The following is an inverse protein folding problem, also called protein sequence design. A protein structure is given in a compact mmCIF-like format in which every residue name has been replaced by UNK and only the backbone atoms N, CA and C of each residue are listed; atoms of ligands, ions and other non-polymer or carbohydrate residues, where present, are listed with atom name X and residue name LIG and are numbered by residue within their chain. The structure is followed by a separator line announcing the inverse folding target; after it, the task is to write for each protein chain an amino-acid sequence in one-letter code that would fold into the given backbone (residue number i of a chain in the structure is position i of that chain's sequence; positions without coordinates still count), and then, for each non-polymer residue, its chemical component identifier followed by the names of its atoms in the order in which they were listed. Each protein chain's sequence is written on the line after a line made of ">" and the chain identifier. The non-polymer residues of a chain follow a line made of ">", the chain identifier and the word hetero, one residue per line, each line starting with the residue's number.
data_IF_724838593921
#
_entry.id   IF_724838593921
#
_cell.length_a   1.000
_cell.length_b   1.000
_cell.length_c   1.000
_cell.angle_alpha   90.00
_cell.angle_beta   90.00
_cell.angle_gamma   90.00
#
_symmetry.space_group_name_H-M   'P 1'
#
loop_
_entity.id
_entity.type
_entity.pdbx_description
1 polymer ?
#
# COMPACT_ATOMS: atom_id res chain seq x y z
N UNK A 1 -2.62 -22.77 -10.07
CA UNK A 1 -3.16 -21.37 -9.50
C UNK A 1 -3.58 -22.08 -8.17
N UNK A 2 -3.22 -21.09 -7.11
CA UNK A 2 -3.62 -21.53 -5.34
C UNK A 2 -4.91 -20.68 -5.74
N UNK A 3 -6.34 -21.30 -5.35
CA UNK A 3 -7.59 -20.99 -5.20
C UNK A 3 -8.05 -19.48 -4.90
N UNK A 4 -7.30 -19.23 -3.91
CA UNK A 4 -7.14 -17.86 -2.95
C UNK A 4 -6.92 -16.28 -4.44
N UNK A 5 -5.89 -16.70 -5.69
CA UNK A 5 -6.06 -15.95 -5.94
C UNK A 5 -6.97 -15.78 -7.04
N UNK A 6 -7.54 -17.06 -7.10
CA UNK A 6 -8.93 -16.56 -8.22
C UNK A 6 -10.02 -15.90 -7.52
N UNK A 7 -10.28 -15.98 -6.53
CA UNK A 7 -11.36 -15.07 -5.85
C UNK A 7 -10.96 -13.54 -5.86
N UNK A 8 -9.99 -13.48 -5.54
CA UNK A 8 -8.99 -11.72 -5.05
C UNK A 8 -9.02 -11.33 -6.30
N UNK A 9 -9.29 -12.03 -7.75
CA UNK A 9 -9.33 -11.45 -8.99
C UNK A 9 -10.63 -11.29 -9.64
N UNK A 10 -11.77 -12.22 -8.94
CA UNK A 10 -13.22 -11.98 -9.05
C UNK A 10 -13.69 -10.54 -8.26
N UNK A 11 -13.10 -10.61 -7.45
CA UNK A 11 -13.34 -9.12 -6.47
C UNK A 11 -12.74 -7.83 -7.28
N UNK A 12 -11.89 -8.00 -7.73
CA UNK A 12 -10.80 -6.69 -8.18
C UNK A 12 -11.21 -6.01 -9.82
N UNK A 13 -11.68 -7.75 -10.65
CA UNK A 13 -12.69 -7.40 -11.63
C UNK A 13 -14.09 -6.45 -11.78
N UNK A 14 -14.89 -7.06 -10.10
CA UNK A 14 -16.24 -6.67 -9.70
C UNK A 14 -15.65 -5.08 -9.14
N UNK A 15 -14.95 -4.76 -8.80
CA UNK A 15 -15.04 -3.39 -8.35
C UNK A 15 -14.73 -2.30 -9.31
N UNK A 16 -13.68 -2.79 -10.18
CA UNK A 16 -13.23 -2.05 -11.76
C UNK A 16 -14.36 -1.73 -12.27
N UNK A 17 -15.58 -2.76 -12.46
CA UNK A 17 -16.30 -2.35 -13.36
C UNK A 17 -17.73 -1.45 -12.31
N UNK A 18 -17.26 -0.71 -10.89
CA UNK A 18 -18.64 -0.06 -10.43
C UNK A 18 -18.56 1.69 -10.94
N UNK A 19 -19.35 2.34 -11.31
CA UNK A 19 -19.53 3.35 -11.43
C UNK A 19 -18.35 4.58 -10.61
N UNK A 20 -18.10 5.23 -10.84
CA UNK A 20 -17.19 6.18 -10.14
C UNK A 20 -17.85 6.28 -8.58
N UNK A 21 -19.08 6.80 -8.48
CA UNK A 21 -19.53 6.78 -6.84
C UNK A 21 -19.60 5.67 -6.16
N UNK A 22 -19.88 4.54 -6.47
CA UNK A 22 -19.58 3.33 -6.05
C UNK A 22 -18.08 3.00 -5.62
N UNK A 23 -17.17 3.56 -6.44
CA UNK A 23 -15.98 3.19 -5.92
C UNK A 23 -16.02 3.77 -4.60
N UNK A 24 -15.74 5.23 -4.83
CA UNK A 24 -15.68 6.08 -3.98
C UNK A 24 -16.71 5.46 -2.35
N UNK A 25 -17.23 5.32 -2.36
CA UNK A 25 -18.46 4.53 -1.22
C UNK A 25 -17.60 3.14 -0.68
N UNK A 26 -17.13 2.20 -1.89
CA UNK A 26 -16.30 0.99 -1.25
C UNK A 26 -15.20 1.34 -0.29
N UNK A 27 -14.06 2.31 -1.27
CA UNK A 27 -13.08 2.73 -0.76
C UNK A 27 -13.36 3.45 0.72
N UNK A 28 -14.41 4.53 0.68
CA UNK A 28 -14.86 5.37 2.12
C UNK A 28 -15.33 3.94 3.40
N UNK A 29 -15.82 3.26 2.89
CA UNK A 29 -16.21 1.98 3.89
C UNK A 29 -14.60 0.95 3.98
N UNK A 30 -13.53 1.31 3.08
CA UNK A 30 -12.35 0.72 3.55
C UNK A 30 -11.76 1.16 4.49
N UNK A 31 -11.49 2.65 4.18
CA UNK A 31 -10.91 3.81 5.25
C UNK A 31 -11.31 3.61 6.29
N UNK A 32 -12.86 3.24 6.65
CA UNK A 32 -13.65 3.88 8.07
C UNK A 32 -12.42 2.65 8.65
N UNK A 33 -12.51 1.04 8.44
CA UNK A 33 -11.86 0.20 9.45
C UNK A 33 -10.82 0.35 9.62
N UNK A 34 -10.00 0.60 10.74
CA UNK A 34 -8.62 1.07 11.30
C UNK A 34 -7.04 0.44 10.62
N UNK A 35 -7.37 -0.96 10.54
CA UNK A 35 -7.00 -1.71 10.20
C UNK A 35 -6.81 -2.05 8.70
N UNK A 36 -7.50 -1.63 7.86
CA UNK A 36 -7.48 -1.45 6.34
C UNK A 36 -6.88 -0.07 6.10
N UNK A 37 -7.29 0.83 7.17
CA UNK A 37 -6.56 1.97 6.55
C UNK A 37 -5.36 2.14 6.83
N UNK A 38 -4.74 1.33 7.83
CA UNK A 38 -3.23 1.46 7.75
C UNK A 38 -2.80 0.70 6.94
N UNK A 39 -3.10 -0.80 6.57
CA UNK A 39 -2.85 -1.27 5.27
C UNK A 39 -2.51 -0.67 4.43
N UNK A 40 -3.35 -0.04 4.01
CA UNK A 40 -3.70 0.74 2.54
C UNK A 40 -2.56 1.87 2.31
N UNK A 41 -2.52 2.46 3.82
CA UNK A 41 -1.42 4.05 3.78
C UNK A 41 -0.21 3.25 3.43
N UNK A 42 0.69 1.70 4.47
CA UNK A 42 1.38 1.34 3.94
C UNK A 42 1.81 0.70 2.79
N UNK A 43 0.58 0.08 2.13
CA UNK A 43 0.90 -0.27 0.52
C UNK A 43 1.46 1.10 -0.58
N UNK A 44 0.09 1.98 -0.13
CA UNK A 44 0.82 3.41 -1.09
C UNK A 44 2.28 3.80 -0.74
N UNK A 45 2.69 3.61 0.63
CA UNK A 45 3.85 4.44 0.74
C UNK A 45 4.94 3.29 0.06
N UNK A 46 4.70 2.39 0.27
CA UNK A 46 5.58 0.90 -0.52
C UNK A 46 5.40 1.01 -2.38
N UNK A 47 4.71 1.36 -2.48
CA UNK A 47 4.49 1.38 -4.22
C UNK A 47 5.45 3.00 -4.92
N UNK A 48 4.66 4.04 -3.53
CA UNK A 48 5.40 5.61 -4.18
C UNK A 48 7.00 5.18 -4.23
N UNK A 49 7.30 4.21 -3.48
CA UNK A 49 8.98 4.12 -2.91
C UNK A 49 9.49 3.09 -3.87
N UNK A 50 8.48 2.06 -4.59
CA UNK A 50 8.80 1.27 -5.47
C UNK A 50 9.93 1.15 -6.40
N UNK A 51 10.52 2.13 -7.12
CA UNK A 51 11.80 2.39 -7.77
C UNK A 51 12.49 3.37 -6.80
N UNK A 52 12.71 3.32 -5.79
CA UNK A 52 13.69 4.03 -4.85
C UNK A 52 15.08 3.42 -5.27
N UNK A 53 16.33 3.68 -5.69
CA UNK A 53 17.41 3.09 -5.55
C UNK A 53 17.52 2.33 -3.96
N UNK A 54 17.50 0.74 -4.13
CA UNK A 54 18.09 0.18 -3.22
C UNK A 54 19.31 1.03 -2.24
N UNK A 55 19.34 1.04 -1.24
CA UNK A 55 20.43 1.54 -0.47
C UNK A 55 21.17 0.78 0.73
N UNK A 56 22.38 -0.15 0.79
CA UNK A 56 23.07 -0.38 1.93
C UNK A 56 22.39 -0.09 3.43
N UNK A 57 21.80 -1.28 4.32
CA UNK A 57 21.33 -0.73 5.56
C UNK A 57 22.61 0.02 6.06
N UNK A 58 23.87 -0.78 6.60
CA UNK A 58 24.62 -0.15 6.80
C UNK A 58 25.24 1.18 6.60
N UNK A 59 25.09 1.89 5.17
CA UNK A 59 25.30 3.36 4.88
C UNK A 59 23.67 4.06 5.39
N UNK A 60 23.09 3.50 5.31
CA UNK A 60 21.64 3.87 6.08
C UNK A 60 21.94 4.59 7.33
N UNK A 61 22.44 3.44 8.76
CA UNK A 61 22.77 3.68 9.86
C UNK A 61 23.61 4.41 10.40
N UNK A 62 24.40 4.49 9.14
CA UNK A 62 25.49 5.74 9.39
C UNK A 62 25.09 7.16 8.80
N UNK A 63 24.63 7.31 7.84
CA UNK A 63 23.16 8.68 8.07
C UNK A 63 22.94 9.34 8.95
N UNK A 64 22.33 8.26 9.13
CA UNK A 64 21.08 8.44 9.79
C UNK A 64 21.23 8.70 11.72
N UNK A 65 23.12 8.26 12.11
CA UNK A 65 23.61 8.60 13.17
C UNK A 65 23.75 9.91 12.70
N UNK A 66 24.88 10.55 11.96
CA UNK A 66 25.36 11.82 11.83
C UNK A 66 24.16 13.15 11.87
N UNK A 67 22.88 12.43 11.45
CA UNK A 67 21.56 13.46 11.49
C UNK A 67 20.85 14.21 12.47
N UNK A 68 21.01 12.89 13.74
CA UNK A 68 20.75 12.59 14.82
C UNK A 68 21.68 13.61 16.04
N UNK A 69 23.03 13.86 15.33
CA UNK A 69 24.40 14.48 16.37
C UNK A 69 23.82 15.83 15.80
N UNK A 70 23.53 16.21 15.02
CA UNK A 70 23.82 18.05 14.57
C UNK A 70 21.91 18.75 15.31
#
# INVERSE_FOLDING_TARGET
>A
MPQTQAIARVFMQAFKSLPYQERESFLGELVKNKKYREDLIDLAIIEARRNEPSRPFREYLAERKKRVQK
#
